data_IF_630612926558
#
_entry.id   IF_630612926558
#
_cell.length_a   1.000
_cell.length_b   1.000
_cell.length_c   1.000
_cell.angle_alpha   90.00
_cell.angle_beta   90.00
_cell.angle_gamma   90.00
#
_symmetry.space_group_name_H-M   'P 1'
#
loop_
_entity.id
_entity.type
_entity.pdbx_description
1 polymer ?
#
# COMPACT_ATOMS: atom_id res chain seq x y z
N UNK A 1 -22.08 -2.43 0.51
CA UNK A 1 -20.70 -2.35 1.41
C UNK A 1 -19.70 -2.60 0.16
N UNK A 2 -18.66 -1.61 0.59
CA UNK A 2 -17.32 -2.08 -0.42
C UNK A 2 -16.87 -3.36 0.53
N UNK A 3 -16.15 -4.40 -0.11
CA UNK A 3 -15.47 -5.35 0.97
C UNK A 3 -14.07 -4.95 1.58
N UNK A 4 -14.38 -5.39 2.84
CA UNK A 4 -13.01 -4.87 2.93
C UNK A 4 -11.49 -4.78 2.34
N UNK A 5 -11.38 -5.69 1.77
CA UNK A 5 -10.13 -5.41 1.18
C UNK A 5 -10.19 -4.36 0.11
N UNK A 6 -11.53 -3.89 -0.59
CA UNK A 6 -11.60 -3.24 -1.63
C UNK A 6 -10.91 -1.55 -0.65
N UNK A 7 -11.77 -1.08 0.29
CA UNK A 7 -11.13 -0.46 1.16
C UNK A 7 -9.79 -0.31 1.56
N UNK A 8 -9.35 -1.50 1.98
CA UNK A 8 -7.79 -1.55 2.50
C UNK A 8 -7.23 -1.46 0.89
N UNK A 9 -7.39 -1.47 -0.36
CA UNK A 9 -6.70 -1.32 -1.46
C UNK A 9 -6.44 0.25 -1.74
N UNK A 10 -7.41 0.90 -1.60
CA UNK A 10 -8.27 2.59 -2.12
C UNK A 10 -7.20 3.06 -1.22
N UNK A 11 -7.21 2.79 0.31
CA UNK A 11 -6.61 3.40 0.55
C UNK A 11 -5.15 3.48 1.21
N UNK A 12 -4.61 1.72 0.43
CA UNK A 12 -2.99 1.78 0.16
C UNK A 12 -2.86 2.61 -1.09
N UNK A 13 -3.53 2.73 -1.99
CA UNK A 13 -3.34 3.63 -3.13
C UNK A 13 -3.05 5.17 -2.79
N UNK A 14 -3.75 5.32 -2.18
CA UNK A 14 -4.01 7.24 -1.30
C UNK A 14 -2.99 7.47 -0.66
N UNK A 15 -2.77 6.29 0.19
CA UNK A 15 -1.30 6.71 1.09
C UNK A 15 0.20 6.54 0.04
N UNK A 16 0.18 5.68 -1.24
CA UNK A 16 1.30 5.44 -1.77
C UNK A 16 1.24 7.30 -2.94
N UNK A 17 -0.03 7.44 -3.15
CA UNK A 17 0.22 8.32 -4.02
C UNK A 17 1.07 9.65 -2.89
N UNK A 18 0.26 9.77 -1.80
CA UNK A 18 0.95 10.77 -0.70
C UNK A 18 2.49 10.83 -0.50
N UNK A 19 2.78 9.21 -0.27
CA UNK A 19 4.13 9.40 -0.12
C UNK A 19 4.99 9.49 -1.56
N UNK A 20 4.71 9.30 -2.18
CA UNK A 20 5.56 9.54 -3.40
C UNK A 20 5.34 11.32 -4.06
N UNK A 21 4.55 12.13 -3.16
CA UNK A 21 4.29 13.75 -3.49
C UNK A 21 5.36 14.33 -2.31
N UNK A 22 5.82 13.54 -1.44
CA UNK A 22 6.54 14.05 -0.33
C UNK A 22 7.72 13.48 -0.60
N UNK A 23 8.12 12.04 -1.07
CA UNK A 23 9.53 12.05 -1.15
C UNK A 23 10.30 12.97 -2.41
N UNK A 24 10.17 14.16 -2.07
CA UNK A 24 11.00 15.39 -2.83
C UNK A 24 12.31 15.17 -3.67
N UNK A 25 13.30 13.98 -2.47
CA UNK A 25 14.32 13.99 -3.03
C UNK A 25 15.03 12.62 -3.10
N UNK A 26 13.87 11.82 -3.28
CA UNK A 26 13.69 10.54 -4.14
C UNK A 26 14.35 9.44 -2.98
N UNK A 27 14.51 9.74 -2.03
CA UNK A 27 15.05 8.93 -1.09
C UNK A 27 14.48 7.51 -0.50
N UNK A 28 13.24 7.84 -0.94
CA UNK A 28 12.11 6.36 -0.90
C UNK A 28 11.57 5.30 -2.01
N UNK A 29 12.09 6.70 -3.12
CA UNK A 29 11.81 6.14 -4.53
C UNK A 29 11.65 4.13 -4.80
N UNK A 30 12.42 3.86 -4.38
CA UNK A 30 12.68 2.02 -4.58
C UNK A 30 11.87 1.17 -3.47
N UNK A 31 11.64 1.89 -2.42
CA UNK A 31 10.69 1.41 -1.31
C UNK A 31 9.19 1.45 -2.23
N UNK A 32 9.11 3.02 -2.24
CA UNK A 32 7.79 3.13 -2.97
C UNK A 32 7.50 2.42 -4.37
N UNK A 33 8.32 2.38 -5.52
CA UNK A 33 8.42 1.54 -6.37
C UNK A 33 7.56 -0.37 -6.07
N UNK A 34 8.70 -0.74 -5.14
CA UNK A 34 8.55 -1.92 -4.74
C UNK A 34 7.12 -2.50 -4.31
N UNK A 35 6.24 -1.26 -3.15
CA UNK A 35 5.38 -1.11 -2.78
C UNK A 35 4.23 -1.01 -3.45
N UNK A 36 4.56 -0.60 -4.49
CA UNK A 36 3.70 -0.38 -5.72
C UNK A 36 2.79 -1.54 -6.73
N UNK A 37 4.12 -2.27 -7.17
CA UNK A 37 4.51 -3.23 -7.83
C UNK A 37 3.90 -3.85 -6.97
N UNK A 38 4.06 -4.51 -5.36
CA UNK A 38 3.62 -5.40 -4.80
C UNK A 38 1.40 -5.11 -4.57
N UNK A 39 1.25 -4.20 -4.30
CA UNK A 39 -0.05 -3.78 -4.82
C UNK A 39 -0.71 -3.99 -6.30
N UNK A 40 -0.06 -3.68 -7.33
CA UNK A 40 -0.82 -4.39 -8.40
C UNK A 40 -0.36 -5.84 -8.97
N UNK A 41 0.55 -6.67 -7.99
CA UNK A 41 0.46 -8.26 -7.82
C UNK A 41 -0.91 -8.24 -7.08
N UNK A 42 -1.06 -7.57 -6.08
CA UNK A 42 -2.60 -8.04 -5.58
C UNK A 42 -3.79 -7.80 -5.92
N UNK A 43 -4.02 -6.81 -6.54
CA UNK A 43 -5.37 -6.57 -7.77
C UNK A 43 -5.25 -7.52 -9.14
N UNK A 44 -4.14 -8.00 -9.60
CA UNK A 44 -3.77 -8.86 -10.58
C UNK A 44 -4.84 -10.34 -10.33
N UNK A 45 -4.11 -10.37 -9.28
CA UNK A 45 -4.59 -11.77 -8.18
C UNK A 45 -5.85 -11.75 -7.82
N UNK A 46 -5.92 -10.06 -7.53
CA UNK A 46 -7.82 -10.32 -6.51
C UNK A 46 -8.74 -11.18 -7.48
N UNK A 47 -8.94 -11.67 -8.10
CA UNK A 47 -10.13 -12.58 -9.01
C UNK A 47 -10.09 -13.90 -8.95
N UNK A 48 -8.48 -14.16 -8.19
CA UNK A 48 -8.09 -15.89 -7.78
C UNK A 48 -8.66 -15.74 -6.52
N UNK A 49 -8.57 -14.92 -5.65
CA UNK A 49 -9.63 -14.84 -4.08
C UNK A 49 -10.33 -14.64 -3.82
N UNK A 50 -11.19 -15.01 -4.40
CA UNK A 50 -12.38 -15.19 -3.82
C UNK A 50 -12.73 -16.46 -3.01
N UNK A 51 -11.82 -17.36 -2.47
CA UNK A 51 -11.47 -18.09 -1.72
C UNK A 51 -10.31 -17.75 -0.83
N UNK A 52 -10.47 -17.86 0.44
CA UNK A 52 -9.85 -17.99 1.74
C UNK A 52 -8.32 -17.92 1.81
N UNK A 53 -7.45 -18.73 2.53
CA UNK A 53 -6.43 -18.04 2.67
C UNK A 53 -4.96 -16.68 1.82
N UNK A 54 -5.47 -17.19 0.95
CA UNK A 54 -4.95 -15.46 -0.11
C UNK A 54 -5.09 -14.54 -0.16
N UNK A 55 -6.81 -14.58 0.33
CA UNK A 55 -7.38 -13.09 0.80
C UNK A 55 -6.78 -12.95 1.93
N UNK A 56 -6.97 -13.50 2.77
CA UNK A 56 -6.30 -12.97 4.23
C UNK A 56 -4.74 -12.72 4.34
N UNK A 57 -3.84 -13.69 3.60
CA UNK A 57 -2.61 -12.83 3.22
C UNK A 57 -2.52 -11.58 2.53
N UNK A 58 -3.19 -11.79 1.83
CA UNK A 58 -3.48 -10.08 0.59
C UNK A 58 -3.96 -8.87 1.62
N UNK A 59 -4.43 -9.11 2.56
CA UNK A 59 -5.30 -8.26 3.68
C UNK A 59 -3.98 -7.99 4.85
N UNK A 60 -3.48 -9.35 5.31
CA UNK A 60 -2.25 -8.77 6.01
C UNK A 60 -0.72 -7.56 5.15
N UNK A 61 -0.71 -8.18 4.04
CA UNK A 61 -0.04 -7.75 3.22
C UNK A 61 -0.24 -6.45 2.95
N UNK A 62 -1.08 -5.32 2.54
CA UNK A 62 -2.12 -4.38 2.81
C UNK A 62 -2.14 -3.40 4.04
N UNK A 63 -2.44 -4.25 5.68
CA UNK A 63 -2.02 -3.59 7.00
C UNK A 63 -1.13 -3.31 7.03
N UNK A 64 0.62 -4.14 6.39
CA UNK A 64 1.82 -3.86 7.15
C UNK A 64 2.48 -2.60 5.96
N UNK A 65 1.86 -2.69 4.51
CA UNK A 65 2.15 -1.55 3.58
C UNK A 65 1.38 -0.54 3.95
N UNK A 66 0.29 -0.36 4.38
CA UNK A 66 -0.46 0.98 5.41
C UNK A 66 0.49 1.21 6.22
N UNK A 67 0.60 0.52 7.25
CA UNK A 67 1.58 0.94 8.17
C UNK A 67 2.91 1.83 7.97
N UNK A 68 3.56 1.06 7.34
CA UNK A 68 4.48 1.29 6.76
C UNK A 68 4.61 2.51 6.05
N UNK A 69 3.46 3.33 5.08
CA UNK A 69 3.72 4.38 4.51
C UNK A 69 2.70 5.46 5.42
N UNK A 70 2.12 4.75 6.19
CA UNK A 70 2.07 6.44 7.26
C UNK A 70 3.42 6.84 8.12
N UNK A 71 4.06 5.39 8.51
CA UNK A 71 5.70 5.82 9.40
C UNK A 71 5.86 6.71 7.72
N UNK A 72 6.33 6.55 7.15
CA UNK A 72 7.02 7.18 6.23
C UNK A 72 6.15 8.11 5.75
N UNK A 73 5.16 8.89 5.81
CA UNK A 73 4.83 10.19 5.69
C UNK A 73 5.02 11.16 7.15
N UNK A 74 4.86 10.12 8.23
CA UNK A 74 5.16 10.91 9.87
C UNK A 74 6.79 11.28 9.06
N UNK A 75 7.95 10.74 8.86
CA UNK A 75 8.75 10.79 8.56
C UNK A 75 8.95 12.03 7.89
N UNK A 76 8.60 12.04 6.85
CA UNK A 76 8.92 13.05 5.71
C UNK A 76 8.16 14.66 6.19
N UNK A 77 7.14 13.87 7.23
CA UNK A 77 6.40 15.43 7.64
C UNK A 77 6.92 16.03 8.82
N UNK A 78 7.68 15.72 9.46
CA UNK A 78 8.58 15.58 10.51
C UNK A 78 9.66 16.28 10.27
N UNK A 79 10.56 15.92 9.19
CA UNK A 79 12.13 16.33 8.73
C UNK A 79 11.89 17.29 7.67
N UNK A 80 10.70 17.84 7.02
CA UNK A 80 10.33 18.71 6.47
C UNK A 80 10.10 20.58 7.11
#
# INVERSE_FOLDING_TARGET
MKSSLEQLLATTDDLLYRARIYDRNLLRRDELLRMGEMRDSLVRNRWIADNGPLRDRAVETLLLMRQRLITLLEDMLYTA
#
